data_IF_505607054750
#
_entry.id   IF_505607054750
#
_cell.length_a   1.000
_cell.length_b   1.000
_cell.length_c   1.000
_cell.angle_alpha   90.00
_cell.angle_beta   90.00
_cell.angle_gamma   90.00
#
_symmetry.space_group_name_H-M   'P 1'
#
loop_
_entity.id
_entity.type
_entity.pdbx_description
1 polymer ?
#
# COMPACT_ATOMS: atom_id res chain seq x y z
N UNK A 1 -0.49 -11.77 1.74
CA UNK A 1 -2.21 -10.46 1.94
C UNK A 1 -3.16 -11.51 1.87
N UNK A 2 -2.62 -13.06 1.53
CA UNK A 2 -3.99 -14.38 1.12
C UNK A 2 -4.58 -14.67 2.13
N UNK A 3 -5.05 -14.10 3.48
CA UNK A 3 -6.27 -14.31 4.23
C UNK A 3 -7.36 -13.62 3.30
N UNK A 4 -8.48 -14.28 3.59
CA UNK A 4 -9.99 -13.91 2.61
C UNK A 4 -10.45 -12.98 3.39
N UNK A 5 -10.15 -12.27 5.06
CA UNK A 5 -10.88 -11.89 6.00
C UNK A 5 -10.47 -10.13 5.53
N UNK A 6 -8.92 -10.00 5.37
CA UNK A 6 -8.19 -9.17 4.54
C UNK A 6 -8.60 -8.42 3.84
N UNK A 7 -8.86 -9.52 2.58
CA UNK A 7 -9.69 -9.34 1.35
C UNK A 7 -10.15 -8.46 1.25
N UNK A 8 -11.77 -9.41 2.13
CA UNK A 8 -13.24 -8.82 2.03
C UNK A 8 -13.11 -7.28 2.69
N UNK A 9 -12.72 -7.33 3.77
CA UNK A 9 -12.19 -5.71 4.59
C UNK A 9 -12.04 -4.86 3.23
N UNK A 10 -10.93 -5.25 2.50
CA UNK A 10 -9.95 -4.13 2.13
C UNK A 10 -10.55 -3.65 0.84
N UNK A 11 -11.73 -4.66 0.18
CA UNK A 11 -12.77 -4.34 -0.66
C UNK A 11 -14.20 -3.55 -0.62
N UNK A 12 -15.03 -3.77 0.79
CA UNK A 12 -15.51 -2.99 1.33
C UNK A 12 -14.80 -1.58 1.96
N UNK A 13 -14.05 -1.14 2.40
CA UNK A 13 -13.34 -0.49 1.89
C UNK A 13 -12.93 0.83 0.91
N UNK A 14 -12.78 -0.44 0.35
CA UNK A 14 -12.24 0.66 -1.00
C UNK A 14 -13.64 0.88 -1.96
N UNK A 15 -14.71 0.26 -1.75
CA UNK A 15 -15.86 0.46 -2.49
C UNK A 15 -16.63 1.17 -1.46
N UNK A 16 -16.88 1.85 -0.09
CA UNK A 16 -17.13 2.54 0.96
C UNK A 16 -16.32 3.85 0.02
N UNK A 17 -15.67 3.68 0.23
CA UNK A 17 -14.35 5.36 -0.21
C UNK A 17 -14.51 5.82 -1.27
N UNK A 18 -14.75 4.84 -2.26
CA UNK A 18 -15.02 5.22 -3.63
C UNK A 18 -16.51 5.87 -4.03
N UNK A 19 -16.99 5.36 -3.57
CA UNK A 19 -18.71 6.01 -3.44
C UNK A 19 -18.89 7.34 -2.92
N UNK A 20 -17.89 6.73 -1.45
CA UNK A 20 -18.23 8.76 -1.07
C UNK A 20 -17.57 9.28 -1.39
N UNK A 21 -16.35 9.27 -2.19
CA UNK A 21 -15.61 10.06 -3.27
C UNK A 21 -16.20 10.59 -4.57
N UNK A 22 -16.99 9.77 -4.99
CA UNK A 22 -17.62 10.24 -6.34
C UNK A 22 -19.09 10.95 -5.86
N UNK A 23 -19.91 10.57 -4.44
CA UNK A 23 -20.45 11.21 -3.85
C UNK A 23 -20.21 13.11 -3.73
N UNK A 24 -18.87 13.01 -3.19
CA UNK A 24 -18.57 14.68 -3.12
C UNK A 24 -18.19 15.22 -4.26
N UNK A 25 -18.25 14.40 -5.50
CA UNK A 25 -17.84 14.97 -6.91
C UNK A 25 -16.21 16.30 -6.83
N UNK A 26 -15.90 15.64 -5.46
CA UNK A 26 -13.87 16.11 -5.74
C UNK A 26 -13.26 14.85 -5.69
N UNK A 27 -12.43 15.21 -7.19
CA UNK A 27 -12.03 14.94 -8.28
C UNK A 27 -11.79 12.98 -8.71
N UNK A 28 -10.71 12.64 -8.79
CA UNK A 28 -10.83 11.50 -9.75
C UNK A 28 -10.62 10.23 -9.26
N UNK A 29 -10.77 9.05 -9.25
CA UNK A 29 -10.51 7.85 -8.36
C UNK A 29 -10.16 6.82 -9.56
N UNK A 30 -8.99 6.27 -9.69
CA UNK A 30 -8.57 5.22 -10.35
C UNK A 30 -8.08 3.99 -9.06
N UNK A 31 -8.25 2.56 -9.42
CA UNK A 31 -7.86 1.58 -8.84
C UNK A 31 -7.48 0.71 -9.50
N UNK A 32 -5.57 0.38 -8.98
CA UNK A 32 -5.06 -0.83 -9.66
C UNK A 32 -4.57 -1.79 -8.32
N UNK A 33 -4.56 -2.89 -9.07
CA UNK A 33 -4.35 -4.09 -8.28
C UNK A 33 -2.32 -4.46 -8.84
N UNK A 34 -1.26 -4.52 -7.78
CA UNK A 34 0.12 -4.69 -8.06
C UNK A 34 0.21 -5.74 -7.30
N UNK A 35 1.61 -6.83 -7.70
CA UNK A 35 1.92 -8.04 -7.58
C UNK A 35 3.31 -7.97 -8.59
N UNK A 36 3.48 -9.47 -8.64
CA UNK A 36 4.19 -9.40 -10.08
C UNK A 36 3.69 -8.28 -11.16
N UNK A 37 3.06 -8.43 -11.54
CA UNK A 37 2.07 -7.42 -12.56
C UNK A 37 1.34 -6.22 -12.14
N UNK A 38 1.17 -5.33 -12.70
CA UNK A 38 0.44 -4.14 -12.36
C UNK A 38 -0.61 -4.33 -13.51
N UNK A 39 -1.74 -3.94 -12.96
CA UNK A 39 -3.13 -4.49 -13.63
C UNK A 39 -4.10 -3.09 -12.99
N UNK A 40 -4.55 -1.92 -14.21
CA UNK A 40 -5.77 -0.78 -13.57
C UNK A 40 -6.83 -1.52 -13.71
N UNK A 41 -7.67 -1.63 -12.73
CA UNK A 41 -8.84 -2.03 -12.33
C UNK A 41 -10.27 -1.13 -12.70
N UNK A 42 -9.95 -0.17 -12.28
CA UNK A 42 -10.96 0.84 -12.25
C UNK A 42 -9.89 2.23 -13.48
N UNK A 43 -10.42 2.66 -14.37
CA UNK A 43 -9.21 3.83 -14.64
C UNK A 43 -9.37 5.27 -14.18
N UNK A 44 -8.59 6.10 -14.49
CA UNK A 44 -9.67 7.44 -14.23
C UNK A 44 -10.86 8.28 -15.08
N UNK A 45 -11.87 8.89 -14.71
CA UNK A 45 -13.18 9.25 -15.48
C UNK A 45 -12.67 9.77 -16.90
N UNK A 46 -13.14 9.70 -17.79
CA UNK A 46 -12.72 9.88 -19.44
C UNK A 46 -11.71 9.51 -19.64
N UNK A 47 -10.99 8.60 -19.41
CA UNK A 47 -9.66 7.69 -19.87
C UNK A 47 -10.15 6.66 -20.65
N UNK A 48 -10.08 6.80 -22.14
CA UNK A 48 -10.35 5.93 -23.23
C UNK A 48 -10.00 4.84 -23.44
N UNK A 49 -9.71 4.03 -21.57
CA UNK A 49 -9.93 2.48 -21.39
C UNK A 49 -11.32 1.97 -21.34
N UNK A 50 -11.76 1.04 -22.77
CA UNK A 50 -12.96 0.18 -22.85
C UNK A 50 -13.07 -0.39 -21.47
N UNK A 51 -14.41 0.10 -20.62
CA UNK A 51 -15.01 -0.44 -19.88
C UNK A 51 -15.50 -1.55 -19.89
N UNK A 52 -15.18 -2.60 -19.72
CA UNK A 52 -16.25 -3.81 -20.19
C UNK A 52 -16.47 -3.94 -18.96
N UNK A 53 -17.29 -3.42 -18.56
CA UNK A 53 -18.06 -3.73 -17.10
C UNK A 53 -19.02 -4.77 -17.23
N UNK A 54 -18.39 -5.55 -16.43
CA UNK A 54 -19.40 -6.96 -16.02
C UNK A 54 -18.64 -7.80 -14.68
N UNK A 55 -17.17 -6.94 -14.49
CA UNK A 55 -16.73 -7.99 -13.42
C UNK A 55 -16.76 -6.53 -12.17
N UNK A 56 -17.40 -6.57 -10.86
CA UNK A 56 -16.71 -5.99 -9.77
C UNK A 56 -15.44 -5.72 -9.73
N UNK A 57 -14.90 -4.26 -9.26
CA UNK A 57 -13.53 -4.20 -8.86
C UNK A 57 -13.03 -5.37 -8.16
N UNK A 58 -14.26 -5.87 -7.39
CA UNK A 58 -13.82 -7.22 -6.41
C UNK A 58 -13.37 -8.33 -6.73
N UNK A 59 -14.02 -8.63 -7.84
CA UNK A 59 -13.42 -10.55 -9.18
C UNK A 59 -12.08 -9.95 -9.30
N UNK A 60 -11.50 -8.78 -9.57
CA UNK A 60 -10.02 -8.59 -10.19
C UNK A 60 -9.14 -9.19 -8.50
N UNK A 61 -9.35 -8.87 -7.61
CA UNK A 61 -8.09 -9.22 -6.39
C UNK A 61 -8.36 -10.82 -5.52
N UNK A 62 -7.64 -11.50 -6.84
CA UNK A 62 -7.08 -13.18 -5.28
C UNK A 62 -5.99 -12.47 -4.50
N UNK A 63 -5.32 -11.91 -4.47
CA UNK A 63 -4.67 -11.72 -2.99
C UNK A 63 -3.71 -12.78 -2.94
N UNK A 64 -3.69 -13.70 -3.94
CA UNK A 64 -2.68 -15.12 -3.95
C UNK A 64 -1.43 -14.45 -4.47
N UNK A 65 -1.04 -13.37 -4.85
CA UNK A 65 -0.01 -13.15 -5.77
C UNK A 65 1.39 -13.80 -4.29
N UNK A 66 2.78 -13.98 -5.26
CA UNK A 66 3.74 -14.53 -3.95
C UNK A 66 4.87 -13.40 -4.32
N UNK A 67 4.66 -12.34 -5.10
CA UNK A 67 5.55 -11.58 -5.10
C UNK A 67 5.05 -9.75 -4.98
N UNK A 68 5.39 -9.37 -4.50
CA UNK A 68 5.21 -7.31 -4.39
C UNK A 68 6.27 -7.18 -4.78
N UNK A 69 5.92 -6.23 -6.05
CA UNK A 69 7.17 -5.15 -6.53
C UNK A 69 6.32 -3.69 -6.47
N UNK A 70 6.63 -3.25 -5.36
CA UNK A 70 6.45 -2.10 -5.22
C UNK A 70 7.27 -1.02 -5.96
N UNK A 71 8.42 -1.08 -6.72
CA UNK A 71 9.07 -0.29 -7.31
C UNK A 71 8.33 -0.29 -8.64
N UNK A 72 7.61 -0.99 -9.06
CA UNK A 72 6.84 -1.34 -10.23
C UNK A 72 5.88 -0.17 -10.00
N UNK A 73 4.63 -0.67 -9.10
CA UNK A 73 3.55 -0.12 -8.65
C UNK A 73 3.65 1.27 -8.25
N UNK A 74 4.72 2.13 -7.96
CA UNK A 74 5.04 3.12 -7.95
C UNK A 74 5.13 4.04 -9.22
N UNK A 75 6.10 3.29 -10.80
CA UNK A 75 6.47 3.75 -11.39
C UNK A 75 5.21 3.77 -12.09
N UNK A 76 4.11 2.95 -12.61
CA UNK A 76 3.14 2.72 -13.45
C UNK A 76 1.97 3.81 -12.51
N UNK A 77 2.04 3.85 -11.21
CA UNK A 77 0.92 4.54 -10.82
C UNK A 77 1.33 6.60 -11.51
N UNK A 78 3.13 6.56 -11.44
CA UNK A 78 3.24 7.99 -12.07
C UNK A 78 2.70 8.05 -13.23
N UNK A 79 3.14 7.22 -13.96
CA UNK A 79 2.63 6.84 -15.43
C UNK A 79 0.97 7.08 -15.86
N UNK A 80 0.24 6.63 -14.94
CA UNK A 80 -1.42 6.53 -14.50
C UNK A 80 -1.54 8.42 -14.30
N UNK A 81 -0.80 8.65 -13.63
CA UNK A 81 -1.58 10.13 -13.24
C UNK A 81 -0.80 11.00 -14.43
N UNK A 82 -0.13 10.84 -15.22
CA UNK A 82 0.64 11.52 -16.25
C UNK A 82 -0.17 11.25 -17.48
N UNK A 83 -0.97 10.15 -17.63
CA UNK A 83 -1.79 9.75 -19.04
C UNK A 83 -3.16 10.28 -18.88
N UNK A 84 -3.38 10.52 -17.07
CA UNK A 84 -4.94 11.00 -16.90
C UNK A 84 -4.74 12.47 -17.19
N UNK A 85 -3.92 13.18 -16.92
CA UNK A 85 -3.32 14.76 -17.40
C UNK A 85 -3.25 15.27 -18.70
N UNK A 86 -2.83 14.07 -19.39
CA UNK A 86 -2.83 14.13 -20.96
C UNK A 86 -4.52 14.47 -21.37
N UNK A 87 -4.91 13.38 -20.83
CA UNK A 87 -6.39 13.54 -20.96
C UNK A 87 -7.56 14.20 -20.88
N UNK A 88 -7.25 14.99 -19.97
CA UNK A 88 -7.97 15.90 -19.37
C UNK A 88 -7.88 17.52 -19.86
N UNK A 89 -8.85 17.58 -20.58
CA UNK A 89 -8.90 19.45 -21.36
C UNK A 89 -8.49 20.31 -20.20
N UNK A 90 -7.99 20.38 -19.09
CA UNK A 90 -8.35 21.11 -18.33
C UNK A 90 -6.80 22.23 -18.47
N UNK A 91 -7.54 23.16 -18.18
CA UNK A 91 -6.05 24.46 -18.31
C UNK A 91 -5.20 24.90 -17.31
N UNK A 92 -5.84 24.37 -16.25
CA UNK A 92 -5.11 24.20 -14.81
C UNK A 92 -4.15 23.50 -14.22
N UNK A 93 -4.08 22.03 -15.19
CA UNK A 93 -3.59 21.23 -14.60
C UNK A 93 -2.25 20.77 -14.01
N UNK A 94 -1.31 22.17 -14.18
CA UNK A 94 0.31 21.99 -13.55
C UNK A 94 -0.46 22.13 -11.80
N UNK A 95 -1.62 22.57 -11.10
CA UNK A 95 -1.77 22.96 -10.10
C UNK A 95 -2.15 22.27 -8.97
N UNK A 96 -3.31 20.69 -9.61
CA UNK A 96 -3.07 19.98 -8.93
C UNK A 96 -2.14 18.51 -8.24
N UNK A 97 -2.56 18.56 -6.75
CA UNK A 97 -2.05 17.68 -6.12
C UNK A 97 -2.27 16.44 -6.46
N UNK A 98 -1.69 15.24 -6.35
CA UNK A 98 -1.83 13.69 -6.62
C UNK A 98 -2.20 12.88 -5.58
N UNK A 99 -2.57 12.06 -5.26
CA UNK A 99 -2.52 11.51 -3.79
C UNK A 99 -2.49 9.62 -4.57
N UNK A 100 -1.33 9.16 -4.14
CA UNK A 100 -0.97 7.29 -4.18
C UNK A 100 -1.29 6.99 -3.40
N UNK A 101 -1.80 6.04 -2.58
CA UNK A 101 -2.06 5.27 -1.78
C UNK A 101 -1.97 3.73 -1.73
N UNK A 102 -0.99 3.12 -1.25
CA UNK A 102 -0.29 1.51 -1.43
C UNK A 102 -0.50 1.27 -0.68
N UNK A 103 -1.44 0.18 -0.73
CA UNK A 103 -2.00 -1.05 0.37
C UNK A 103 -1.28 -2.40 0.73
N UNK A 104 -0.23 -2.82 1.06
CA UNK A 104 0.44 -3.63 1.28
C UNK A 104 0.80 -4.22 2.59
N UNK A 105 1.49 -5.78 2.55
CA UNK A 105 1.77 -5.83 3.84
C UNK A 105 3.77 -5.03 4.43
N UNK A 106 4.01 -4.63 3.28
CA UNK A 106 5.20 -3.46 3.80
C UNK A 106 6.43 -4.30 3.02
N UNK A 107 6.43 -5.54 2.82
CA UNK A 107 7.99 -6.03 1.85
C UNK A 107 7.71 -5.60 0.62
N UNK A 108 8.64 -4.89 0.49
CA UNK A 108 9.51 -4.39 -0.85
C UNK A 108 11.02 -4.34 -0.78
N UNK A 109 11.56 -4.54 -1.81
CA UNK A 109 12.73 -4.78 -2.29
C UNK A 109 13.66 -3.81 -3.01
N UNK A 110 14.62 -3.40 -2.96
CA UNK A 110 15.29 -2.25 -3.84
C UNK A 110 14.84 -0.33 -3.01
N UNK A 111 14.80 -0.82 -1.94
CA UNK A 111 14.43 0.66 -0.90
C UNK A 111 15.30 1.71 -1.72
N UNK A 112 16.49 1.63 -2.19
CA UNK A 112 16.75 3.22 -2.63
C UNK A 112 16.48 3.50 -4.12
N UNK A 113 15.78 2.76 -4.85
CA UNK A 113 15.49 2.64 -6.30
C UNK A 113 14.21 3.07 -5.66
N UNK A 114 13.15 3.08 -4.71
CA UNK A 114 11.90 3.09 -4.57
C UNK A 114 12.05 4.19 -4.14
N UNK A 115 12.62 4.95 -3.13
CA UNK A 115 13.44 6.16 -2.72
C UNK A 115 13.44 7.24 -3.94
N UNK A 116 14.60 7.24 -4.36
CA UNK A 116 14.66 7.91 -6.28
C UNK A 116 13.44 8.16 -6.68
N UNK A 117 12.86 7.04 -7.44
CA UNK A 117 11.45 7.47 -7.89
C UNK A 117 10.69 7.93 -7.04
N UNK A 118 9.91 8.08 -5.61
CA UNK A 118 9.50 8.81 -4.50
C UNK A 118 9.56 10.25 -4.46
N UNK A 119 11.30 10.52 -4.77
CA UNK A 119 11.44 12.00 -5.30
C UNK A 119 11.18 12.57 -6.22
N UNK A 120 11.25 11.92 -7.47
CA UNK A 120 10.57 12.11 -8.18
C UNK A 120 9.47 12.85 -8.13
N UNK A 121 8.18 11.39 -7.75
CA UNK A 121 6.97 12.06 -7.59
C UNK A 121 6.69 13.20 -6.80
N UNK A 122 7.47 13.53 -5.94
CA UNK A 122 6.98 14.66 -5.04
C UNK A 122 7.32 15.91 -6.10
N UNK A 123 8.20 15.86 -7.16
CA UNK A 123 8.55 17.13 -8.04
C UNK A 123 7.46 17.24 -8.77
N UNK A 124 6.58 15.79 -9.07
CA UNK A 124 5.39 16.22 -10.59
C UNK A 124 4.19 16.32 -9.22
N UNK A 125 4.46 16.60 -7.53
CA UNK A 125 2.84 16.98 -6.85
C UNK A 125 2.76 15.97 -6.86
N UNK A 126 2.94 14.90 -6.62
CA UNK A 126 2.52 13.30 -6.31
C UNK A 126 2.85 12.49 -4.83
N UNK A 127 1.93 12.95 -4.22
CA UNK A 127 2.33 12.39 -2.61
C UNK A 127 1.60 10.95 -2.61
N UNK A 128 2.59 10.04 -2.27
CA UNK A 128 2.42 8.96 -1.62
C UNK A 128 1.95 8.46 -0.24
N UNK A 129 1.57 7.61 0.06
CA UNK A 129 0.80 7.00 1.94
C UNK A 129 1.05 5.51 1.01
N UNK A 130 1.74 5.06 2.23
CA UNK A 130 1.94 3.16 2.34
C UNK A 130 1.22 2.67 3.57
N UNK A 131 0.30 2.19 3.21
CA UNK A 131 -0.25 1.66 4.55
C UNK A 131 0.17 -0.34 3.84
N UNK A 132 1.00 0.13 5.34
CA UNK A 132 1.23 -1.41 6.01
C UNK A 132 0.04 -2.23 6.54
N UNK A 133 0.02 -3.46 6.22
CA UNK A 133 -1.21 -4.36 7.04
C UNK A 133 0.07 -5.06 7.45
N UNK A 134 0.11 -5.32 9.33
CA UNK A 134 0.87 -6.14 9.91
C UNK A 134 -0.28 -7.17 10.45
N UNK A 135 -0.19 -7.78 10.17
CA UNK A 135 -0.66 -9.24 9.98
C UNK A 135 -0.33 -10.03 11.88
N UNK A 136 -0.31 -9.06 13.41
CA UNK A 136 0.30 -9.81 13.90
C UNK A 136 -0.64 -10.79 14.71
N UNK A 137 -2.16 -11.17 14.81
CA UNK A 137 -2.93 -11.29 15.50
C UNK A 137 -3.63 -12.72 15.00
N UNK A 138 -3.02 -13.54 13.99
CA UNK A 138 -4.23 -14.82 12.90
C UNK A 138 -3.50 -16.15 13.72
N UNK A 139 -3.10 -16.21 15.16
CA UNK A 139 -2.75 -17.78 15.91
C UNK A 139 -3.64 -17.22 17.51
N UNK A 140 -4.48 -16.53 17.46
CA UNK A 140 -4.91 -16.34 19.04
C UNK A 140 -6.77 -16.44 18.41
N UNK A 141 -7.10 -17.59 17.99
CA UNK A 141 -8.53 -17.34 17.65
C UNK A 141 -9.59 -19.03 17.26
N UNK A 142 -9.10 -19.68 17.74
CA UNK A 142 -9.52 -21.04 17.68
C UNK A 142 -9.49 -21.93 18.32
N UNK A 143 -9.21 -22.08 19.63
CA UNK A 143 -9.37 -22.94 20.57
C UNK A 143 -10.48 -23.12 20.85
N UNK A 144 -11.27 -23.72 20.33
CA UNK A 144 -12.50 -24.49 20.57
C UNK A 144 -12.21 -25.55 21.63
N UNK A 145 -13.26 -25.75 23.17
CA UNK A 145 -12.75 -26.43 24.33
C UNK A 145 -12.40 -27.80 23.47
N UNK A 146 -11.23 -28.29 24.51
CA UNK A 146 -10.95 -29.27 24.98
C UNK A 146 -10.31 -29.55 26.00
N UNK A 147 -10.27 -29.18 27.53
CA UNK A 147 -9.32 -29.72 28.62
C UNK A 147 -8.81 -31.16 28.54
N UNK A 148 -7.60 -31.74 28.21
CA UNK A 148 -7.05 -32.21 29.46
C UNK A 148 -5.62 -32.20 29.31
N UNK A 149 -4.84 -31.99 30.33
CA UNK A 149 -3.26 -33.05 30.29
C UNK A 149 -1.96 -32.12 29.58
N UNK A 150 -1.15 -31.33 30.88
CA UNK A 150 0.25 -31.69 30.90
C UNK A 150 1.07 -30.76 30.25
N UNK A 151 1.72 -29.89 30.70
CA UNK A 151 2.49 -28.77 30.63
C UNK A 151 4.07 -29.24 30.17
N UNK A 152 4.32 -27.94 28.75
CA UNK A 152 5.81 -27.61 29.06
C UNK A 152 5.70 -26.10 28.18
N UNK A 153 6.93 -25.61 28.86
CA UNK A 153 6.68 -24.11 28.17
C UNK A 153 7.97 -23.67 27.20
N UNK A 154 6.98 -23.38 25.86
CA UNK A 154 7.66 -23.34 25.02
C UNK A 154 7.04 -21.77 23.93
N UNK A 155 7.21 -20.56 24.46
CA UNK A 155 6.72 -19.52 24.70
C UNK A 155 7.60 -19.36 22.94
N UNK A 156 7.56 -19.71 21.94
CA UNK A 156 7.59 -19.35 20.45
C UNK A 156 6.49 -18.63 19.88
N UNK A 157 6.11 -17.50 20.50
CA UNK A 157 4.57 -16.54 20.08
C UNK A 157 5.91 -15.69 18.70
N UNK A 158 5.60 -16.18 17.29
CA UNK A 158 5.85 -16.40 16.25
C UNK A 158 5.89 -14.51 15.71
N UNK A 159 6.67 -13.85 16.59
CA UNK A 159 6.78 -12.01 16.57
C UNK A 159 7.25 -12.31 14.59
N UNK A 160 6.06 -12.72 13.74
CA UNK A 160 6.62 -11.91 12.40
C UNK A 160 5.84 -10.66 11.96
N UNK A 161 5.86 -9.63 12.89
CA UNK A 161 5.52 -8.24 12.81
C UNK A 161 6.65 -7.42 11.99
N UNK A 162 6.21 -6.42 11.03
CA UNK A 162 7.16 -5.76 10.07
C UNK A 162 8.13 -4.62 10.86
N UNK A 163 7.57 -4.70 12.44
CA UNK A 163 8.05 -3.68 13.27
C UNK A 163 9.41 -5.00 13.70
N UNK A 164 9.63 -5.97 14.14
CA UNK A 164 10.45 -6.97 14.32
C UNK A 164 11.43 -6.95 13.17
N UNK A 165 11.64 -6.90 11.83
CA UNK A 165 12.09 -7.26 10.71
C UNK A 165 13.24 -6.55 10.54
N UNK A 166 14.04 -7.27 11.01
CA UNK A 166 15.13 -6.79 10.30
C UNK A 166 15.65 -7.05 8.92
N UNK A 167 16.30 -6.02 8.18
CA UNK A 167 17.16 -5.84 6.98
C UNK A 167 18.55 -6.35 7.25
N UNK A 168 18.87 -6.64 5.74
CA UNK A 168 20.62 -7.11 5.89
C UNK A 168 21.28 -5.62 4.80
N UNK A 169 22.15 -4.97 5.24
CA UNK A 169 23.08 -4.38 4.07
C UNK A 169 24.27 -5.20 4.65
N UNK A 170 24.91 -4.99 3.07
CA UNK A 170 26.44 -4.86 2.71
C UNK A 170 27.35 -4.14 2.98
N UNK A 171 28.15 -3.59 3.79
CA UNK A 171 28.98 -2.85 3.69
C UNK A 171 30.13 -3.22 3.68
N UNK A 172 31.40 -2.68 2.98
CA UNK A 172 32.80 -2.86 2.52
C UNK A 172 33.62 -2.01 4.10
N UNK A 173 34.15 -3.14 4.89
CA UNK A 173 34.99 -2.84 5.63
C UNK A 173 36.47 -1.81 5.71
N UNK A 174 36.47 -1.59 6.43
CA UNK A 174 38.24 -1.01 6.28
C UNK A 174 38.87 -1.63 5.87
N UNK A 175 38.99 -3.15 5.71
CA UNK A 175 39.91 -4.07 5.31
C UNK A 175 39.63 -4.62 3.81
N UNK A 176 38.44 -4.23 2.85
CA UNK A 176 38.04 -4.97 2.09
C UNK A 176 36.94 -6.35 2.44
N UNK A 177 36.97 -6.52 3.69
CA UNK A 177 35.87 -7.30 4.18
C UNK A 177 34.63 -7.57 4.24
N UNK A 178 33.30 -7.92 2.74
CA UNK A 178 32.17 -7.51 2.72
C UNK A 178 31.51 -8.04 4.60
N UNK A 179 31.38 -6.69 5.69
CA UNK A 179 30.43 -7.06 6.85
C UNK A 179 28.98 -6.60 6.64
N UNK A 180 28.30 -7.58 7.03
CA UNK A 180 26.65 -7.98 7.60
C UNK A 180 26.29 -6.82 8.63
N UNK A 181 25.76 -6.10 7.94
CA UNK A 181 25.22 -5.03 8.95
C UNK A 181 23.57 -5.24 9.01
N UNK A 182 23.19 -6.37 10.32
CA UNK A 182 21.69 -5.69 10.75
C UNK A 182 21.35 -4.36 10.84
N UNK A 183 20.10 -4.11 10.30
CA UNK A 183 19.60 -2.76 11.01
C UNK A 183 17.60 -3.39 10.80
N UNK A 184 16.88 -2.37 11.15
CA UNK A 184 15.71 -2.49 11.28
C UNK A 184 14.85 -2.56 9.95
N UNK A 185 14.19 -2.70 9.66
CA UNK A 185 13.73 -3.23 8.39
C UNK A 185 13.19 -1.54 8.06
N UNK A 186 12.20 -1.21 8.89
CA UNK A 186 11.76 0.74 8.94
C UNK A 186 12.36 1.32 9.40
N UNK A 187 13.73 1.39 9.35
CA UNK A 187 14.71 2.30 9.24
C UNK A 187 15.20 2.99 8.04
N UNK A 188 15.11 2.06 7.01
CA UNK A 188 15.37 1.94 4.89
C UNK A 188 13.84 1.97 4.84
N UNK A 189 13.01 2.01 5.05
CA UNK A 189 11.60 2.11 4.22
C UNK A 189 11.89 3.64 3.48
N UNK A 190 11.51 2.85 2.27
CA UNK A 190 10.93 4.10 1.34
C UNK A 190 10.48 5.45 1.26
N UNK A 191 9.14 5.36 1.91
CA UNK A 191 7.83 6.01 2.18
C UNK A 191 8.16 7.30 3.29
N UNK A 192 8.22 8.74 2.99
CA UNK A 192 8.14 9.19 3.87
C UNK A 192 6.45 9.54 4.81
N UNK A 193 5.59 8.43 4.32
CA UNK A 193 3.83 8.68 4.83
C UNK A 193 3.92 7.46 4.80
N UNK A 194 3.95 6.74 6.09
CA UNK A 194 3.31 5.05 6.22
C UNK A 194 3.13 5.36 7.55
N UNK A 195 1.54 4.22 7.34
CA UNK A 195 0.81 4.03 8.40
C UNK A 195 0.81 2.13 8.56
N UNK A 196 1.21 1.80 9.82
CA UNK A 196 1.24 0.31 10.45
C UNK A 196 -0.14 0.12 10.88
N UNK A 197 -0.56 -0.64 10.07
CA UNK A 197 -2.30 -1.21 10.53
C UNK A 197 -2.11 -2.34 11.37
N UNK A 198 -2.31 -2.64 12.30
CA UNK A 198 -2.83 -4.12 12.98
C UNK A 198 -4.03 -4.70 13.15
N UNK A 199 -5.12 -3.59 13.21
CA UNK A 199 -6.22 -3.95 12.87
C UNK A 199 -6.52 -3.74 11.64
N UNK A 200 -7.38 -4.71 10.47
CA UNK A 200 -7.73 -4.07 9.43
C UNK A 200 -8.63 -3.65 9.60
N UNK A 201 -9.83 -4.18 10.48
CA UNK A 201 -11.14 -3.55 10.61
C UNK A 201 -10.99 -1.78 10.86
N UNK A 202 -9.89 -0.95 11.11
CA UNK A 202 -9.36 0.10 11.00
C UNK A 202 -9.09 0.75 10.06
N UNK A 203 -9.34 0.16 9.05
CA UNK A 203 -8.80 0.58 7.34
C UNK A 203 -9.82 1.40 6.86
N UNK A 204 -10.92 1.49 7.06
CA UNK A 204 -11.89 2.52 7.08
C UNK A 204 -11.23 3.84 7.25
N UNK A 205 -11.28 3.80 8.71
CA UNK A 205 -11.03 4.82 9.35
C UNK A 205 -9.62 5.69 9.08
N UNK A 206 -9.37 4.90 9.12
CA UNK A 206 -6.99 5.51 8.44
C UNK A 206 -7.51 5.73 7.12
N UNK A 207 -7.96 5.49 6.16
CA UNK A 207 -8.16 5.61 4.57
C UNK A 207 -8.92 6.92 4.91
N UNK A 208 -10.14 7.21 5.29
CA UNK A 208 -11.40 8.59 5.52
C UNK A 208 -9.93 9.57 6.28
N UNK A 209 -9.40 9.65 7.26
CA UNK A 209 -8.55 10.37 7.49
C UNK A 209 -7.20 10.64 7.07
N UNK A 210 -6.79 9.55 6.10
CA UNK A 210 -5.56 9.93 5.36
C UNK A 210 -5.94 10.85 4.20
N UNK A 211 -7.42 10.54 3.69
CA UNK A 211 -7.60 11.50 2.37
C UNK A 211 -7.83 12.80 3.21
N UNK A 212 -8.70 13.12 4.62
CA UNK A 212 -8.94 14.28 5.12
C UNK A 212 -7.35 15.04 5.72
N UNK A 213 -6.66 14.49 5.48
CA UNK A 213 -5.26 15.18 6.26
C UNK A 213 -4.79 15.61 4.69
N UNK A 214 -4.41 14.50 3.43
CA UNK A 214 -3.89 15.05 2.38
C UNK A 214 -4.83 16.29 1.62
N UNK A 215 -6.34 16.52 1.88
CA UNK A 215 -6.71 17.62 1.53
C UNK A 215 -6.72 18.96 1.99
N UNK A 216 -6.50 18.71 3.32
CA UNK A 216 -5.77 19.71 4.76
C UNK A 216 -5.02 20.53 3.85
N UNK A 217 -3.60 19.45 3.76
CA UNK A 217 -2.47 19.79 3.43
C UNK A 217 -2.62 20.41 1.82
N UNK A 218 -3.18 20.02 0.78
CA UNK A 218 -3.00 20.56 -0.02
C UNK A 218 -3.77 21.89 -0.10
N UNK A 219 -4.99 21.94 0.76
CA UNK A 219 -5.25 23.49 0.75
C UNK A 219 -4.82 24.79 1.43
N UNK A 220 -3.87 24.18 2.18
CA UNK A 220 -2.75 24.78 3.14
C UNK A 220 -1.38 25.17 2.34
N UNK A 221 -1.26 24.61 1.38
CA UNK A 221 -0.21 24.83 0.65
C UNK A 221 -0.20 25.97 -0.83
#
# INVERSE_FOLDING_TARGET
MADSRCADLAFQTLALVTSALAKLEVGQVAIAKFGRSFDILQPFEGSSGKLNNSASPIEGFTFSQQQTNVRLAVAQTIKAFSLAQSSGNSHNDNETWKLGIIISDGICQDHEEVKSLLRKAVQDKIMFVFLILDSLHQHTGTAGANEDGTKAKDDHHNDSSIISMNSVSYVNGANGQMELKMERYLDTFPFDYYIILRDVEALPNVLSSTLRQFLEKVNNV
#
